data_IF_662629072848
#
_entry.id   IF_662629072848
#
_cell.length_a   1.000
_cell.length_b   1.000
_cell.length_c   1.000
_cell.angle_alpha   90.00
_cell.angle_beta   90.00
_cell.angle_gamma   90.00
#
_symmetry.space_group_name_H-M   'P 1'
#
loop_
_entity.id
_entity.type
_entity.pdbx_description
1 polymer ?
#
# COMPACT_ATOMS: atom_id res chain seq x y z
N UNK A 1 16.42 0.51 14.70
CA UNK A 1 16.11 -1.12 13.95
C UNK A 1 16.33 -0.45 12.75
N UNK A 2 16.44 -2.05 11.47
CA UNK A 2 15.51 -1.84 10.07
C UNK A 2 14.34 -2.50 10.23
N UNK A 3 13.84 -1.54 9.13
CA UNK A 3 12.55 -1.58 9.03
C UNK A 3 11.57 -3.35 8.95
N UNK A 4 12.43 -3.76 8.26
CA UNK A 4 12.91 -5.85 7.92
C UNK A 4 12.63 -5.83 8.93
N UNK A 5 13.42 -5.99 9.87
CA UNK A 5 13.65 -6.94 11.83
C UNK A 5 12.49 -6.20 12.31
N UNK A 6 11.98 -4.93 12.37
CA UNK A 6 10.47 -4.73 12.93
C UNK A 6 9.51 -5.58 12.55
N UNK A 7 9.38 -6.15 11.15
CA UNK A 7 8.46 -6.87 10.59
C UNK A 7 8.69 -8.15 11.27
N UNK A 8 9.74 -8.78 11.25
CA UNK A 8 10.56 -9.93 11.99
C UNK A 8 10.08 -10.33 13.40
N UNK A 9 10.10 -8.84 14.23
CA UNK A 9 9.72 -8.84 15.24
C UNK A 9 8.02 -9.00 15.41
N UNK A 10 7.09 -7.97 14.80
CA UNK A 10 6.11 -8.02 14.66
C UNK A 10 5.22 -9.65 14.42
N UNK A 11 6.25 -10.38 13.78
CA UNK A 11 5.24 -11.26 13.19
C UNK A 11 5.47 -12.57 14.66
N UNK A 12 6.88 -12.43 15.09
CA UNK A 12 6.77 -13.41 16.68
C UNK A 12 5.91 -12.54 17.40
N UNK A 13 5.51 -11.33 17.94
CA UNK A 13 4.23 -11.13 18.78
C UNK A 13 2.88 -11.47 18.26
N UNK A 14 2.93 -11.53 16.80
CA UNK A 14 1.75 -11.93 16.30
C UNK A 14 1.41 -13.53 16.48
N UNK A 15 2.09 -14.07 16.80
CA UNK A 15 2.30 -15.73 16.96
C UNK A 15 1.94 -15.84 18.66
N UNK A 16 2.42 -14.83 19.15
CA UNK A 16 2.05 -14.43 20.85
C UNK A 16 1.07 -14.04 21.26
N UNK A 17 -0.21 -13.62 20.53
CA UNK A 17 -1.15 -12.90 20.69
C UNK A 17 -0.97 -11.50 21.74
N UNK A 18 -0.28 -10.83 21.16
CA UNK A 18 0.49 -9.64 22.31
C UNK A 18 0.06 -8.17 21.55
N UNK A 19 -1.27 -8.03 21.54
CA UNK A 19 -1.80 -6.78 20.93
C UNK A 19 -1.67 -5.96 20.89
N UNK A 20 -0.90 -5.18 22.03
CA UNK A 20 -0.46 -3.71 22.48
C UNK A 20 1.10 -3.34 22.29
N UNK A 21 1.96 -4.80 22.30
CA UNK A 21 2.87 -4.44 21.65
C UNK A 21 3.16 -5.02 20.00
N UNK A 22 2.24 -5.33 19.34
CA UNK A 22 1.99 -5.26 18.11
C UNK A 22 1.99 -3.60 17.49
N UNK A 23 0.63 -3.34 18.20
CA UNK A 23 0.49 -1.64 17.76
C UNK A 23 1.67 -0.87 18.07
N UNK A 24 2.25 -0.76 19.09
CA UNK A 24 3.65 -0.15 19.23
C UNK A 24 4.78 -0.57 18.20
N UNK A 25 4.97 -1.63 17.66
CA UNK A 25 6.27 -1.81 16.50
C UNK A 25 5.48 -1.85 15.45
N UNK A 26 4.26 -1.76 15.15
CA UNK A 26 3.71 -1.56 14.34
C UNK A 26 3.65 0.13 13.98
N UNK A 27 3.41 0.88 14.80
CA UNK A 27 3.56 2.37 14.72
C UNK A 27 5.06 3.00 14.69
N UNK A 28 5.97 2.44 15.05
CA UNK A 28 7.23 2.37 14.69
C UNK A 28 7.78 1.75 13.34
N UNK A 29 7.26 1.03 12.88
CA UNK A 29 7.27 0.61 11.33
C UNK A 29 6.71 1.67 10.87
N UNK A 30 6.13 2.49 10.94
CA UNK A 30 5.41 3.74 10.06
C UNK A 30 6.55 5.14 10.27
N UNK A 31 6.85 4.94 11.41
CA UNK A 31 7.76 6.33 12.00
C UNK A 31 9.17 6.06 11.13
N UNK A 32 9.44 5.20 10.79
CA UNK A 32 10.89 4.46 10.44
C UNK A 32 10.45 4.53 8.70
N UNK A 33 9.39 4.56 8.19
CA UNK A 33 8.90 4.14 6.58
C UNK A 33 8.70 5.64 6.73
N UNK A 34 7.96 6.57 6.79
CA UNK A 34 7.86 8.11 6.67
C UNK A 34 9.17 8.54 6.84
N UNK A 35 10.08 8.34 7.45
CA UNK A 35 11.52 8.82 7.59
C UNK A 35 12.34 8.52 6.20
N UNK A 36 12.28 7.29 5.88
CA UNK A 36 12.68 6.75 4.49
C UNK A 36 12.18 7.31 3.04
N UNK A 37 10.95 7.34 2.91
CA UNK A 37 10.39 7.68 1.94
C UNK A 37 10.38 8.99 1.70
N UNK A 38 10.29 9.98 2.70
CA UNK A 38 11.10 11.11 3.11
C UNK A 38 12.27 11.54 2.29
N UNK A 39 12.90 10.88 2.88
CA UNK A 39 14.56 10.93 2.59
C UNK A 39 14.85 10.30 0.63
N UNK A 40 13.62 9.82 0.61
CA UNK A 40 13.96 8.93 -1.28
C UNK A 40 13.33 10.55 -2.13
N UNK A 41 11.55 10.87 -1.36
CA UNK A 41 11.45 12.37 -2.15
C UNK A 41 12.49 13.05 -2.42
N UNK A 42 12.94 13.46 -0.87
CA UNK A 42 14.04 14.60 -0.96
C UNK A 42 15.31 14.46 -2.34
N UNK A 43 15.64 13.59 -2.20
CA UNK A 43 16.47 12.81 -2.96
C UNK A 43 16.38 12.67 -4.70
N UNK A 44 14.75 12.72 -4.60
CA UNK A 44 14.66 12.59 -6.37
C UNK A 44 14.53 11.26 -6.69
N UNK A 45 14.93 10.02 -5.18
CA UNK A 45 15.01 8.74 -5.70
C UNK A 45 13.63 7.87 -5.66
N UNK A 46 13.39 6.46 -6.42
CA UNK A 46 12.75 5.51 -5.85
C UNK A 46 12.90 4.71 -4.94
N UNK A 47 11.91 3.60 -4.54
CA UNK A 47 11.87 2.41 -3.76
C UNK A 47 11.96 1.01 -4.57
N UNK A 48 12.92 0.13 -4.22
CA UNK A 48 12.50 -0.93 -5.18
C UNK A 48 12.61 -1.97 -4.14
N UNK A 49 11.52 -2.68 -4.67
CA UNK A 49 10.74 -3.85 -4.03
C UNK A 49 12.09 -5.25 -3.83
N UNK A 50 13.01 -4.80 -4.87
CA UNK A 50 14.33 -6.34 -4.09
C UNK A 50 14.77 -5.84 -3.05
N UNK A 51 15.31 -4.50 -2.33
CA UNK A 51 15.89 -4.03 -1.21
C UNK A 51 15.07 -4.28 -0.41
N UNK A 52 15.53 -5.28 0.62
CA UNK A 52 14.28 -5.82 1.95
C UNK A 52 14.25 -4.74 2.83
N UNK A 53 14.58 -3.46 3.13
CA UNK A 53 14.47 -2.78 3.89
C UNK A 53 13.11 -1.73 3.22
N UNK A 54 13.81 -1.14 1.26
CA UNK A 54 12.67 -0.51 0.96
C UNK A 54 11.65 -1.54 0.23
N UNK A 55 11.38 -2.64 0.46
CA UNK A 55 10.48 -3.89 0.44
C UNK A 55 9.39 -3.45 1.53
N UNK A 56 10.01 -3.59 2.83
CA UNK A 56 9.30 -3.31 3.94
C UNK A 56 8.59 -1.83 4.01
N UNK A 57 9.33 -0.84 3.70
CA UNK A 57 9.07 0.48 3.64
C UNK A 57 7.70 0.23 2.88
N UNK A 58 7.72 -0.63 1.41
CA UNK A 58 6.20 -0.50 0.69
C UNK A 58 5.12 -0.93 1.59
N UNK A 59 5.46 -2.19 1.96
CA UNK A 59 4.69 -3.18 2.65
C UNK A 59 4.27 -1.95 3.61
N UNK A 60 5.12 -1.09 4.68
CA UNK A 60 3.94 -0.40 5.58
C UNK A 60 3.05 0.89 4.99
N UNK A 61 3.54 1.16 3.53
CA UNK A 61 2.59 2.24 2.62
C UNK A 61 1.82 1.50 2.59
N UNK A 62 1.64 0.24 1.82
CA UNK A 62 0.33 -0.49 1.41
C UNK A 62 -0.54 -0.54 2.53
N UNK A 63 -0.12 -1.39 3.56
CA UNK A 63 -1.08 -1.55 5.21
C UNK A 63 -1.53 -0.74 5.72
N UNK A 64 -0.59 0.59 5.94
CA UNK A 64 -1.09 2.00 6.12
C UNK A 64 -2.27 2.62 5.07
N UNK A 65 -2.47 2.54 3.76
CA UNK A 65 -3.21 2.67 2.64
C UNK A 65 -4.39 2.13 2.90
N UNK A 66 -4.57 0.85 3.32
CA UNK A 66 -5.93 -0.26 3.72
C UNK A 66 -6.56 0.42 4.95
N UNK A 67 -5.50 0.29 6.15
CA UNK A 67 -5.95 0.87 7.39
C UNK A 67 -6.78 2.18 7.24
N UNK A 68 -6.24 3.01 6.31
CA UNK A 68 -7.24 4.67 6.17
C UNK A 68 -8.13 4.62 5.92
N UNK A 69 -8.18 3.56 4.46
CA UNK A 69 -9.19 3.24 3.87
C UNK A 69 -10.36 2.13 4.39
N UNK A 70 -10.16 1.52 5.40
CA UNK A 70 -11.30 0.91 6.92
C UNK A 70 -11.55 2.26 7.43
N UNK A 71 -11.09 2.84 7.71
CA UNK A 71 -11.38 3.94 8.75
C UNK A 71 -12.33 4.63 7.81
N UNK A 72 -12.21 4.80 6.79
CA UNK A 72 -12.80 5.91 5.65
C UNK A 72 -12.44 7.37 5.53
N UNK A 73 -11.08 6.98 6.20
CA UNK A 73 -9.71 8.57 5.58
C UNK A 73 -9.55 8.04 4.17
N UNK A 74 -10.88 8.51 2.99
CA UNK A 74 -10.70 8.42 2.04
C UNK A 74 -9.46 9.34 1.19
N UNK A 75 -9.98 10.21 1.39
CA UNK A 75 -8.51 11.04 0.52
C UNK A 75 -7.40 10.94 0.89
N UNK A 76 -6.96 11.02 2.57
CA UNK A 76 -5.29 10.41 3.09
C UNK A 76 -4.86 8.84 2.55
N UNK A 77 -6.25 8.38 2.05
CA UNK A 77 -5.88 7.17 2.02
C UNK A 77 -5.50 6.99 0.18
N UNK A 78 -6.01 8.08 -0.55
CA UNK A 78 -5.51 8.29 -1.72
C UNK A 78 -4.01 8.75 -1.87
N UNK A 79 -3.76 9.88 -1.16
CA UNK A 79 -2.87 10.14 -1.18
C UNK A 79 -1.46 9.35 -1.45
N UNK A 80 -1.76 8.70 -0.24
CA UNK A 80 -0.82 7.74 0.11
C UNK A 80 -0.54 6.43 -1.24
N UNK A 81 -1.61 6.10 -1.60
CA UNK A 81 -1.74 5.41 -3.39
C UNK A 81 -1.21 6.09 -4.20
N UNK A 82 -1.24 7.64 -4.42
CA UNK A 82 -0.27 8.40 -5.46
C UNK A 82 1.10 8.63 -5.09
N UNK A 83 1.29 8.53 -4.10
CA UNK A 83 2.88 8.52 -3.67
C UNK A 83 3.61 7.29 -3.81
N UNK A 84 2.58 6.48 -3.77
CA UNK A 84 3.34 4.81 -3.82
C UNK A 84 3.21 4.67 -5.29
N UNK A 85 2.48 5.47 -6.46
CA UNK A 85 2.13 5.52 -8.11
C UNK A 85 3.50 5.63 -8.08
N UNK A 86 4.16 6.94 -8.14
CA UNK A 86 5.52 7.87 -8.08
C UNK A 86 6.30 6.96 -7.64
N UNK A 87 6.38 6.91 -6.47
CA UNK A 87 7.57 6.31 -5.81
C UNK A 87 8.76 5.23 -5.85
N UNK A 88 7.58 3.73 -6.00
CA UNK A 88 7.81 2.23 -6.47
C UNK A 88 8.36 1.94 -7.54
N UNK A 89 9.50 1.90 -8.01
CA UNK A 89 10.25 1.27 -9.10
C UNK A 89 9.81 -0.30 -9.32
N UNK A 90 8.57 -0.69 -9.38
CA UNK A 90 7.86 -1.76 -9.66
C UNK A 90 6.93 -1.71 -10.56
N UNK A 91 6.70 -1.98 -12.17
CA UNK A 91 5.38 -1.93 -12.20
C UNK A 91 4.21 -2.24 -12.31
N UNK A 92 4.43 -3.53 -11.60
CA UNK A 92 3.30 -4.19 -11.25
C UNK A 92 2.70 -4.02 -9.76
N UNK A 93 3.36 -3.23 -8.88
CA UNK A 93 2.97 -2.40 -7.85
C UNK A 93 2.49 -1.50 -8.18
N UNK A 94 3.11 -0.58 -9.33
CA UNK A 94 2.53 0.67 -9.63
C UNK A 94 1.03 0.60 -10.63
N UNK A 95 0.64 -0.28 -11.04
CA UNK A 95 -0.38 -0.76 -11.38
C UNK A 95 -1.41 -1.00 -10.33
N UNK A 96 -1.39 -2.18 -9.01
CA UNK A 96 -1.61 -2.48 -7.90
C UNK A 96 -2.35 -1.02 -7.44
N UNK A 97 -1.16 0.31 -6.92
CA UNK A 97 -1.51 1.03 -5.94
C UNK A 97 -2.90 1.92 -6.81
N UNK A 98 -2.44 2.10 -7.76
CA UNK A 98 -3.32 3.17 -9.32
C UNK A 98 -5.09 1.83 -9.53
N UNK A 99 -4.68 0.88 -8.95
CA UNK A 99 -6.23 0.07 -9.04
C UNK A 99 -6.72 0.23 -7.51
N UNK A 100 -6.42 0.04 -6.59
CA UNK A 100 -6.44 0.67 -5.38
C UNK A 100 -7.37 1.80 -5.37
N UNK A 101 -6.29 2.90 -5.55
CA UNK A 101 -6.85 4.08 -5.64
C UNK A 101 -8.56 4.05 -6.54
N UNK A 102 -8.13 3.55 -7.65
CA UNK A 102 -9.51 3.54 -8.01
C UNK A 102 -10.85 2.65 -7.78
N UNK A 103 -10.58 1.99 -6.93
CA UNK A 103 -11.26 1.43 -5.84
C UNK A 103 -12.24 2.47 -4.99
N UNK A 104 -10.96 3.35 -4.35
CA UNK A 104 -11.38 4.40 -3.41
C UNK A 104 -11.93 5.47 -4.18
N UNK A 105 -11.71 5.24 -5.51
CA UNK A 105 -12.17 6.88 -6.24
C UNK A 105 -13.75 6.60 -6.73
N UNK A 106 -14.27 5.18 -6.84
CA UNK A 106 -15.74 4.56 -7.52
C UNK A 106 -16.20 4.43 -6.32
N UNK A 107 -15.88 5.03 -4.81
CA UNK A 107 -16.59 4.77 -3.92
C UNK A 107 -16.34 3.47 -2.98
N UNK A 108 -15.95 2.75 -3.41
CA UNK A 108 -15.86 1.22 -2.74
C UNK A 108 -15.68 1.15 -1.77
N UNK A 109 -16.00 0.24 -0.61
CA UNK A 109 -15.69 -0.09 0.87
C UNK A 109 -14.45 -1.11 0.78
N UNK A 110 -13.65 -1.36 1.17
CA UNK A 110 -12.22 -2.11 1.72
C UNK A 110 -12.85 -3.24 1.14
N UNK A 111 -13.84 -3.91 1.93
CA UNK A 111 -14.06 -5.72 1.80
C UNK A 111 -14.55 -5.78 0.16
N UNK A 112 -15.78 -4.46 0.18
CA UNK A 112 -16.60 -4.75 -1.54
C UNK A 112 -15.33 -4.69 -2.28
N UNK A 113 -14.39 -4.25 -2.54
CA UNK A 113 -13.24 -4.05 -2.95
C UNK A 113 -12.42 -5.44 -3.77
N UNK A 114 -12.12 -5.77 -2.00
CA UNK A 114 -11.35 -7.32 -2.15
C UNK A 114 -12.32 -8.45 -3.10
N UNK A 115 -13.28 -8.40 -2.24
CA UNK A 115 -14.35 -9.34 -2.56
C UNK A 115 -14.91 -9.42 -3.91
N UNK A 116 -14.72 -8.17 -4.34
CA UNK A 116 -15.16 -8.30 -5.85
C UNK A 116 -14.56 -8.41 -7.29
N UNK A 117 -13.05 -7.68 -6.46
CA UNK A 117 -11.61 -6.98 -7.62
C UNK A 117 -10.55 -7.98 -7.53
N UNK A 118 -10.64 -8.18 -6.37
CA UNK A 118 -8.73 -8.32 -5.78
C UNK A 118 -8.53 -10.48 -5.87
N UNK A 119 -7.80 -10.83 -6.59
CA UNK A 119 -7.18 -12.12 -6.43
C UNK A 119 -6.34 -12.34 -5.11
N UNK A 120 -6.92 -12.66 -4.03
CA UNK A 120 -6.10 -12.98 -3.43
C UNK A 120 -5.22 -14.49 -3.10
N UNK A 121 -5.56 -15.34 -3.90
CA UNK A 121 -4.60 -16.42 -4.17
C UNK A 121 -3.47 -15.99 -5.02
N UNK A 122 -3.19 -14.95 -5.33
CA UNK A 122 -2.04 -14.85 -5.46
C UNK A 122 -1.66 -13.92 -4.84
N UNK A 123 -0.24 -14.18 -4.72
CA UNK A 123 0.59 -12.93 -3.64
C UNK A 123 2.09 -13.17 -4.84
N UNK A 124 2.08 -11.42 -5.14
CA UNK A 124 3.44 -10.99 -5.86
C UNK A 124 4.36 -10.66 -4.40
N UNK A 125 5.64 -11.24 -4.43
CA UNK A 125 6.76 -10.64 -3.37
C UNK A 125 6.26 -11.16 -1.91
N UNK A 126 5.19 -12.04 -1.64
CA UNK A 126 5.35 -12.47 -0.32
C UNK A 126 3.78 -11.73 0.34
N UNK A 127 3.95 -10.64 -0.43
CA UNK A 127 2.51 -9.76 0.20
C UNK A 127 1.71 -8.57 -0.31
N UNK A 128 1.82 -8.76 -1.76
CA UNK A 128 1.08 -8.01 -2.82
C UNK A 128 0.10 -8.79 -3.43
N UNK A 129 -0.87 -7.78 -3.71
CA UNK A 129 -2.25 -8.21 -4.12
C UNK A 129 -2.12 -7.14 -5.56
N UNK A 130 -1.39 -8.20 -6.77
CA UNK A 130 -1.21 -7.19 -8.06
C UNK A 130 -2.21 -8.21 -9.08
N UNK A 131 -3.01 -9.39 -8.74
CA UNK A 131 -3.93 -9.69 -10.03
C UNK A 131 -5.29 -9.18 -9.36
N UNK A 132 -6.05 -9.03 -10.25
CA UNK A 132 -7.47 -8.17 -10.10
C UNK A 132 -8.48 -9.29 -11.07
N UNK A 133 -9.53 -9.39 -10.51
CA UNK A 133 -10.98 -9.82 -11.46
C UNK A 133 -11.10 -8.93 -12.73
N UNK A 134 -11.23 -9.64 -13.90
CA UNK A 134 -11.65 -8.66 -15.15
C UNK A 134 -12.35 -7.92 -15.26
N UNK A 135 -13.78 -7.92 -13.94
CA UNK A 135 -14.45 -6.42 -14.12
C UNK A 135 -13.85 -5.21 -13.46
N UNK A 136 -12.68 -5.54 -13.03
CA UNK A 136 -11.59 -3.99 -12.68
C UNK A 136 -11.65 -3.31 -14.42
N UNK A 137 -11.23 -4.07 -15.43
CA UNK A 137 -11.85 -3.15 -16.44
C UNK A 137 -12.42 -2.01 -16.65
N UNK A 138 -13.74 -2.35 -15.82
CA UNK A 138 -15.09 -1.38 -16.05
C UNK A 138 -14.56 -0.15 -15.16
N UNK A 139 -14.09 -0.14 -14.24
CA UNK A 139 -13.52 0.65 -13.32
C UNK A 139 -12.45 1.36 -13.35
N UNK A 140 -11.38 0.79 -14.25
CA UNK A 140 -10.69 1.51 -15.01
C UNK A 140 -10.88 2.31 -16.15
N UNK A 141 -11.81 1.79 -16.81
CA UNK A 141 -12.50 2.48 -17.82
C UNK A 141 -13.56 4.24 -17.45
N UNK A 142 -13.91 3.86 -16.33
CA UNK A 142 -14.50 5.40 -16.09
C UNK A 142 -14.06 6.07 -14.98
N UNK A 143 -12.91 5.83 -14.19
CA UNK A 143 -12.46 6.21 -13.20
C UNK A 143 -10.85 6.74 -13.88
N UNK A 144 -10.22 6.53 -14.85
CA UNK A 144 -8.94 6.67 -15.38
C UNK A 144 -8.64 7.92 -15.48
N UNK A 145 -9.51 9.06 -16.14
CA UNK A 145 -9.53 10.52 -15.97
C UNK A 145 -9.69 11.08 -15.28
N UNK A 146 -10.43 10.67 -14.36
CA UNK A 146 -10.46 11.18 -12.76
C UNK A 146 -9.06 11.26 -11.92
N UNK A 147 -8.48 9.68 -12.09
CA UNK A 147 -7.49 9.08 -11.25
C UNK A 147 -6.01 10.38 -11.85
N UNK A 148 -6.32 10.34 -13.67
CA UNK A 148 -4.99 11.50 -13.90
C UNK A 148 -5.20 13.10 -13.50
N UNK A 149 -6.32 13.53 -13.59
CA UNK A 149 -6.47 14.96 -12.82
C UNK A 149 -6.36 14.98 -11.42
N UNK A 150 -6.25 13.67 -10.43
CA UNK A 150 -5.87 13.89 -9.10
C UNK A 150 -4.34 13.57 -8.84
N UNK A 151 -4.04 12.72 -9.45
CA UNK A 151 -2.34 12.33 -9.63
C UNK A 151 -1.60 13.59 -9.83
N UNK A 152 -2.13 14.36 -11.02
CA UNK A 152 -1.27 15.33 -11.99
C UNK A 152 -1.31 16.91 -11.23
N UNK A 153 -1.69 16.71 -9.81
CA UNK A 153 -2.76 17.92 -8.90
C UNK A 153 -1.43 18.05 -7.95
#
# INVERSE_FOLDING_TARGET
MSIAKQYEVLEELMNKNKDDEINEVFRKILEDTFKLVNEKIENEKTLDVNNPEEAAAIRAMFEYMLELWDEQAIEEAKAVGYDMVYLVDDKKLKEMFSMFVIGMLAGLGLDEFFEKYVKTDKVYKDMFFTEFDDKIDDLVVRYKDKFKEEFSS
#
